data_IF_679956936271
#
_entry.id   IF_679956936271
#
_cell.length_a   1.000
_cell.length_b   1.000
_cell.length_c   1.000
_cell.angle_alpha   90.00
_cell.angle_beta   90.00
_cell.angle_gamma   90.00
#
_symmetry.space_group_name_H-M   'P 1'
#
loop_
_entity.id
_entity.type
_entity.pdbx_description
1 polymer ?
#
# COMPACT_ATOMS: atom_id res chain seq x y z
N UNK A 1 -12.85 -17.40 5.52
CA UNK A 1 -12.19 -17.99 4.38
C UNK A 1 -11.01 -17.73 4.43
N UNK A 2 -9.97 -18.41 5.39
CA UNK A 2 -8.73 -18.61 5.90
C UNK A 2 -7.69 -18.49 4.43
N UNK A 3 -6.50 -18.37 3.78
CA UNK A 3 -5.79 -18.65 3.12
C UNK A 3 -4.39 -19.13 3.55
N UNK A 4 -4.35 -20.20 3.44
CA UNK A 4 -3.38 -20.89 4.15
C UNK A 4 -1.94 -21.26 3.79
N UNK A 5 -1.58 -21.15 4.81
CA UNK A 5 0.35 -21.64 5.48
C UNK A 5 1.12 -22.13 3.67
N UNK A 6 1.71 -21.07 3.27
CA UNK A 6 3.06 -21.48 2.66
C UNK A 6 4.16 -21.04 2.91
N UNK A 7 5.22 -21.52 3.68
CA UNK A 7 6.96 -20.47 3.87
C UNK A 7 6.73 -19.42 2.98
N UNK A 8 6.52 -18.69 3.61
CA UNK A 8 7.25 -17.19 2.96
C UNK A 8 6.25 -15.89 2.78
N UNK A 9 5.22 -15.99 3.69
CA UNK A 9 3.91 -15.03 3.95
C UNK A 9 4.70 -14.39 5.08
N UNK A 10 5.20 -13.56 4.96
CA UNK A 10 5.30 -12.17 5.90
C UNK A 10 4.31 -11.26 5.38
N UNK A 11 3.75 -11.15 4.32
CA UNK A 11 2.54 -10.34 3.97
C UNK A 11 1.20 -10.70 4.24
N UNK A 12 0.75 -12.00 4.48
CA UNK A 12 -0.65 -12.43 4.65
C UNK A 12 -0.52 -12.34 6.33
N UNK A 13 0.63 -12.06 7.43
CA UNK A 13 0.15 -12.22 8.20
C UNK A 13 0.47 -10.23 9.23
N UNK A 14 0.74 -9.29 7.87
CA UNK A 14 0.62 -8.11 7.72
C UNK A 14 -1.23 -7.70 7.79
N UNK A 15 -1.94 -8.48 7.38
CA UNK A 15 -2.79 -8.39 7.20
C UNK A 15 -3.65 -9.28 8.66
N UNK A 16 -3.48 -10.46 8.76
CA UNK A 16 -4.09 -11.01 9.59
C UNK A 16 -4.84 -11.37 10.79
N UNK A 17 -4.26 -9.66 11.66
CA UNK A 17 -5.27 -9.81 12.79
C UNK A 17 -5.21 -8.09 12.29
N UNK A 18 -5.30 -7.33 11.83
CA UNK A 18 -5.59 -5.81 11.53
C UNK A 18 -6.80 -5.37 10.38
N UNK A 19 -7.56 -4.65 10.46
CA UNK A 19 -8.45 -4.27 9.68
C UNK A 19 -8.04 -3.73 8.22
N UNK A 20 -8.23 -3.92 7.30
CA UNK A 20 -8.02 -3.41 6.32
C UNK A 20 -8.56 -1.99 5.46
N UNK A 21 -7.66 -1.39 5.32
CA UNK A 21 -8.76 0.14 4.96
C UNK A 21 -8.79 0.32 3.40
N UNK A 22 -7.99 -0.24 2.51
CA UNK A 22 -8.45 -0.15 1.50
C UNK A 22 -7.74 -1.21 0.62
N UNK A 23 -8.50 -2.01 -0.58
CA UNK A 23 -8.16 -2.90 -1.61
C UNK A 23 -7.71 -2.27 -3.04
N UNK A 24 -7.48 -2.71 -3.48
CA UNK A 24 -7.30 -2.37 -4.99
C UNK A 24 -6.54 -3.73 -6.00
N UNK A 25 -7.73 -3.81 -6.99
CA UNK A 25 -7.23 -4.74 -7.47
C UNK A 25 -6.73 -4.29 -9.13
N UNK A 26 -5.97 -4.43 -9.59
CA UNK A 26 -6.17 -4.52 -11.44
C UNK A 26 -6.02 -5.68 -12.09
N UNK A 27 -5.53 -5.45 -13.40
CA UNK A 27 -4.95 -6.58 -14.03
C UNK A 27 -4.39 -8.17 -13.61
N UNK A 28 -3.23 -7.40 -13.13
CA UNK A 28 -1.95 -7.91 -12.89
C UNK A 28 -1.48 -8.31 -11.31
N UNK A 29 -2.06 -7.08 -10.75
CA UNK A 29 -2.04 -6.82 -9.06
C UNK A 29 -3.11 -6.99 -8.15
N UNK A 30 -2.46 -6.85 -7.20
CA UNK A 30 -3.71 -6.75 -6.00
C UNK A 30 -2.93 -5.83 -5.12
N UNK A 31 -3.67 -4.51 -4.30
CA UNK A 31 -3.08 -3.76 -4.01
C UNK A 31 -3.35 -3.70 -2.39
N UNK A 32 -3.30 -3.57 -1.08
CA UNK A 32 -3.64 -3.44 0.21
C UNK A 32 -2.79 -2.64 0.91
N UNK A 33 -3.54 -1.79 1.71
CA UNK A 33 -3.13 -0.83 2.83
C UNK A 33 -4.26 -1.52 4.24
N UNK A 34 -3.37 -1.26 5.54
CA UNK A 34 -3.53 -1.62 6.20
C UNK A 34 -3.82 -0.25 7.72
N UNK A 35 -4.72 -0.94 8.54
CA UNK A 35 -4.77 0.27 9.59
C UNK A 35 -3.80 -0.19 10.59
N UNK A 36 -3.54 0.94 11.24
CA UNK A 36 -2.13 0.99 12.23
C UNK A 36 -0.83 0.23 12.08
N UNK A 37 -0.15 1.41 11.65
CA UNK A 37 1.07 1.02 11.53
C UNK A 37 1.92 -0.36 10.56
N UNK A 38 1.20 -1.13 9.46
CA UNK A 38 1.73 -2.26 9.09
C UNK A 38 1.94 -2.07 7.45
N UNK A 39 1.90 -0.47 7.05
CA UNK A 39 2.00 -0.08 5.63
C UNK A 39 1.20 -0.35 4.42
N UNK A 40 1.98 -0.69 3.27
CA UNK A 40 0.88 -1.24 1.95
C UNK A 40 2.11 -2.58 1.43
N UNK A 41 1.04 -3.27 1.14
CA UNK A 41 1.67 -4.28 0.20
C UNK A 41 1.01 -4.20 -1.21
N UNK A 42 1.53 -5.15 -1.94
CA UNK A 42 1.68 -5.79 -3.25
C UNK A 42 1.54 -6.87 -3.64
N UNK A 43 0.50 -7.54 -4.70
CA UNK A 43 0.97 -8.83 -4.84
C UNK A 43 0.48 -9.12 -6.66
N UNK A 44 1.48 -9.81 -6.68
CA UNK A 44 0.85 -10.05 -8.22
C UNK A 44 0.10 -11.50 -8.60
N UNK A 45 -0.65 -11.21 -9.72
CA UNK A 45 -1.38 -12.85 -9.26
C UNK A 45 -0.58 -14.01 -9.87
N UNK A 46 -1.14 -14.92 -9.15
CA UNK A 46 -0.25 -15.93 -8.18
C UNK A 46 0.32 -16.13 -6.91
N UNK A 47 0.02 -15.28 -6.39
CA UNK A 47 0.32 -15.05 -4.47
C UNK A 47 1.54 -14.73 -4.49
N UNK A 48 2.77 -14.63 -5.51
CA UNK A 48 3.80 -14.02 -5.47
C UNK A 48 3.99 -12.66 -4.72
N UNK A 49 4.54 -12.63 -3.41
CA UNK A 49 3.87 -11.61 -2.59
C UNK A 49 5.22 -10.87 -2.10
N UNK A 50 5.33 -9.84 -2.44
CA UNK A 50 6.10 -8.86 -1.96
C UNK A 50 5.65 -7.35 -1.14
N UNK A 51 5.98 -7.55 0.22
CA UNK A 51 4.99 -6.60 0.86
C UNK A 51 6.41 -6.20 1.42
N UNK A 52 6.50 -4.50 0.51
CA UNK A 52 7.35 -3.79 0.44
C UNK A 52 7.33 -2.31 1.47
N UNK A 53 6.60 -1.50 1.81
CA UNK A 53 6.70 -0.44 2.57
C UNK A 53 5.95 -0.68 3.99
N UNK A 54 6.52 -0.71 5.15
CA UNK A 54 6.36 -0.14 6.64
C UNK A 54 6.62 0.93 6.83
N UNK A 55 5.32 1.59 7.45
CA UNK A 55 5.58 3.29 7.44
C UNK A 55 5.26 2.90 9.32
N UNK A 56 6.11 3.31 10.16
CA UNK A 56 5.71 3.96 11.64
C UNK A 56 4.29 4.39 12.13
N UNK A 57 4.06 5.12 10.86
CA UNK A 57 2.68 6.24 11.07
C UNK A 57 1.82 5.23 9.62
N UNK A 58 0.30 5.12 10.48
CA UNK A 58 -0.61 4.58 10.08
C UNK A 58 -0.95 4.95 8.85
N UNK A 59 -1.23 4.61 7.81
CA UNK A 59 -1.76 4.71 6.30
C UNK A 59 -2.97 4.82 6.25
N UNK A 60 -3.30 6.20 5.89
CA UNK A 60 -5.24 6.57 5.61
C UNK A 60 -5.52 6.05 4.39
N UNK A 61 -4.89 6.61 3.05
CA UNK A 61 -5.50 5.85 2.26
C UNK A 61 -4.30 5.83 1.20
N UNK A 62 -4.20 5.57 -0.49
CA UNK A 62 -4.11 5.59 -1.27
C UNK A 62 -4.58 5.16 -2.43
N UNK A 63 -3.45 5.97 -4.22
CA UNK A 63 -4.45 6.15 -5.23
C UNK A 63 -4.29 5.12 -5.60
N UNK A 64 -5.73 4.78 -6.59
CA UNK A 64 -6.12 3.34 -7.06
C UNK A 64 -5.57 2.99 -8.20
N UNK A 65 -4.78 3.91 -9.24
CA UNK A 65 -4.08 3.67 -9.89
C UNK A 65 -2.16 3.74 -9.78
N UNK A 66 -1.51 3.58 -10.50
CA UNK A 66 -0.23 3.86 -10.40
C UNK A 66 0.07 5.51 -11.84
N UNK A 67 0.76 6.37 -11.40
CA UNK A 67 1.23 7.33 -12.69
C UNK A 67 1.94 6.55 -13.29
N UNK A 68 2.17 7.16 -14.68
CA UNK A 68 3.35 6.85 -16.03
C UNK A 68 4.88 6.36 -15.14
N UNK A 69 4.96 6.77 -14.33
CA UNK A 69 6.44 6.36 -13.69
C UNK A 69 6.05 4.80 -12.89
N UNK A 70 5.17 4.24 -12.75
CA UNK A 70 4.33 3.27 -12.25
C UNK A 70 4.78 3.65 -10.42
N UNK A 71 4.44 4.71 -10.07
CA UNK A 71 4.73 5.12 -9.10
C UNK A 71 3.10 5.44 -8.20
N UNK A 72 3.23 4.69 -6.78
CA UNK A 72 1.49 5.04 -6.22
C UNK A 72 1.75 6.12 -5.08
N UNK A 73 0.35 6.33 -4.57
CA UNK A 73 0.65 8.17 -3.91
C UNK A 73 -0.43 6.90 -2.43
N UNK A 74 0.45 7.37 -1.20
CA UNK A 74 0.35 6.61 -0.59
C UNK A 74 0.15 7.81 0.85
N UNK A 75 -1.11 8.28 1.47
CA UNK A 75 -1.19 9.44 2.36
C UNK A 75 -1.21 8.33 3.46
N UNK A 76 -0.33 9.17 4.90
CA UNK A 76 -0.46 8.47 6.18
C UNK A 76 -1.22 9.68 7.10
N UNK A 77 -1.76 9.47 8.68
CA UNK A 77 -2.42 9.71 9.55
C UNK A 77 -1.50 11.28 9.57
N UNK A 78 -0.32 11.22 9.03
CA UNK A 78 0.37 12.69 9.40
C UNK A 78 0.21 13.17 7.79
N UNK A 79 0.17 14.77 8.23
CA UNK A 79 -0.30 15.74 7.13
C UNK A 79 0.68 15.24 5.94
N UNK A 80 1.06 14.02 4.98
CA UNK A 80 2.30 14.03 4.16
C UNK A 80 1.83 12.84 3.23
N UNK A 81 2.07 12.94 2.25
CA UNK A 81 2.07 12.59 1.07
C UNK A 81 3.04 11.26 0.73
N UNK A 82 3.42 10.35 0.46
CA UNK A 82 4.47 9.51 -0.01
C UNK A 82 4.06 9.34 -1.57
N UNK A 83 4.98 9.30 -2.05
CA UNK A 83 5.69 8.57 -3.36
C UNK A 83 5.90 7.18 -3.35
N UNK A 84 5.41 6.24 -3.53
CA UNK A 84 6.28 4.92 -3.12
C UNK A 84 6.13 3.83 -4.76
N UNK A 85 7.25 3.25 -5.14
CA UNK A 85 7.53 2.45 -5.83
C UNK A 85 6.79 0.91 -5.51
N UNK A 86 5.96 0.36 -6.33
CA UNK A 86 4.90 -1.03 -5.62
C UNK A 86 5.74 -1.84 -5.93
N UNK A 87 6.73 -2.14 -7.21
CA UNK A 87 7.54 -3.14 -6.94
C UNK A 87 8.95 -3.06 -6.44
N UNK A 88 9.05 -2.25 -5.60
CA UNK A 88 10.25 -2.22 -4.34
C UNK A 88 10.10 -1.78 -3.02
N UNK A 89 8.63 -0.91 -3.04
CA UNK A 89 8.59 -0.03 -2.20
C UNK A 89 9.09 0.63 -1.31
N UNK A 90 9.69 1.16 -1.68
CA UNK A 90 10.92 1.87 -1.72
C UNK A 90 10.22 3.43 -1.74
N UNK A 91 10.47 4.37 -1.02
CA UNK A 91 9.80 6.06 -0.92
C UNK A 91 10.52 6.66 -1.85
N UNK A 92 9.81 6.91 -3.38
CA UNK A 92 10.32 7.60 -4.57
C UNK A 92 10.50 9.17 -4.04
N UNK A 93 9.27 10.13 -2.69
CA UNK A 93 9.17 11.03 -2.74
C UNK A 93 8.39 11.02 -1.56
N UNK A 94 8.62 12.04 -0.64
CA UNK A 94 8.02 12.20 0.43
C UNK A 94 7.47 14.05 0.57
N UNK A 95 6.52 14.25 0.78
CA UNK A 95 6.43 16.07 0.63
C UNK A 95 5.14 16.01 1.39
N UNK A 96 5.43 17.29 2.86
CA UNK A 96 4.29 17.63 3.22
C UNK A 96 3.33 18.24 2.71
N UNK A 97 2.06 17.74 3.51
CA UNK A 97 0.61 18.62 2.84
C UNK A 97 0.18 19.41 4.31
N UNK A 98 -0.67 20.48 3.66
CA UNK A 98 -1.14 21.55 4.48
C UNK A 98 -2.39 20.52 5.43
N UNK A 99 -2.91 19.82 5.07
CA UNK A 99 -3.95 18.85 5.59
C UNK A 99 -3.60 17.47 5.80
N UNK A 100 -4.80 16.59 5.93
CA UNK A 100 -4.89 15.55 5.61
C UNK A 100 -5.59 14.83 4.61
N UNK A 101 -5.14 13.62 3.91
CA UNK A 101 -5.50 13.94 2.54
C UNK A 101 -6.66 12.23 2.99
N UNK A 102 -7.85 12.45 1.87
CA UNK A 102 -8.44 11.24 2.51
C UNK A 102 -8.88 10.36 0.93
N UNK A 103 -8.68 11.22 0.29
CA UNK A 103 -8.62 10.37 -1.03
C UNK A 103 -7.73 10.91 -2.29
N UNK A 104 -7.03 10.07 -2.49
CA UNK A 104 -6.07 10.32 -3.77
C UNK A 104 -6.11 9.81 -5.08
N UNK A 105 -6.02 10.31 -6.20
CA UNK A 105 -6.24 9.75 -7.36
C UNK A 105 -5.20 10.79 -8.36
N UNK A 106 -4.59 9.95 -9.31
CA UNK A 106 -3.59 10.33 -10.10
C UNK A 106 -4.34 11.12 -11.62
N UNK A 107 -4.34 12.22 -11.68
CA UNK A 107 -5.07 12.38 -13.35
C UNK A 107 -3.98 11.75 -14.25
N UNK A 108 -4.91 11.63 -15.34
CA UNK A 108 -4.19 10.75 -16.77
C UNK A 108 -3.59 11.88 -17.38
#
# INVERSE_FOLDING_TARGET
MALTRGGGDRCGRVFQDRSILKVVAGESYMRAAGSRGLGFGSWGKGGVNECYYRSSTSVLTFSTSTNSSNVIGVSVVGPELLLINPPTGTVVRQTQTPSLITHLEFSH
#
